data_IF_649627311165
#
_entry.id   IF_649627311165
#
_cell.length_a   1.000
_cell.length_b   1.000
_cell.length_c   1.000
_cell.angle_alpha   90.00
_cell.angle_beta   90.00
_cell.angle_gamma   90.00
#
_symmetry.space_group_name_H-M   'P 1'
#
loop_
_entity.id
_entity.type
_entity.pdbx_description
1 polymer ?
#
# COMPACT_ATOMS: atom_id res chain seq x y z
N UNK A 1 15.35 -22.01 -3.43
CA UNK A 1 14.84 -21.61 -4.82
C UNK A 1 13.81 -20.81 -4.65
N UNK A 2 13.29 -21.10 -3.80
CA UNK A 2 11.14 -21.23 -3.29
C UNK A 2 11.34 -19.27 -2.81
N UNK A 3 12.38 -19.06 -1.57
CA UNK A 3 12.66 -17.80 -0.63
C UNK A 3 12.39 -16.51 -2.08
N UNK A 4 14.08 -16.96 -3.21
CA UNK A 4 13.81 -15.77 -4.08
C UNK A 4 12.55 -15.99 -5.06
N UNK A 5 12.07 -16.84 -5.15
CA UNK A 5 10.68 -16.59 -5.85
C UNK A 5 9.47 -15.74 -5.48
N UNK A 6 9.52 -15.82 -3.99
CA UNK A 6 8.52 -15.61 -3.14
C UNK A 6 9.03 -13.58 -3.04
N UNK A 7 10.32 -13.44 -2.96
CA UNK A 7 10.94 -12.33 -3.09
C UNK A 7 10.85 -11.75 -4.41
N UNK A 8 10.61 -12.31 -5.43
CA UNK A 8 10.68 -11.31 -6.89
C UNK A 8 9.16 -11.32 -6.59
N UNK A 9 8.43 -12.39 -6.41
CA UNK A 9 6.70 -11.90 -6.49
C UNK A 9 6.44 -10.45 -5.96
N UNK A 10 6.78 -10.55 -4.47
CA UNK A 10 6.60 -9.43 -3.73
C UNK A 10 7.63 -8.30 -4.16
N UNK A 11 8.36 -7.88 -4.84
CA UNK A 11 8.53 -7.06 -5.39
C UNK A 11 7.67 -7.08 -6.98
N UNK A 12 6.98 -7.71 -7.37
CA UNK A 12 5.80 -7.55 -8.54
C UNK A 12 5.10 -6.75 -7.58
N UNK A 13 4.55 -7.46 -6.79
CA UNK A 13 3.81 -6.43 -6.22
C UNK A 13 3.71 -5.31 -5.43
N UNK A 14 5.00 -4.70 -5.06
CA UNK A 14 5.77 -3.59 -4.63
C UNK A 14 5.88 -2.77 -6.52
N UNK A 15 5.73 -3.30 -7.41
CA UNK A 15 5.64 -2.61 -8.75
C UNK A 15 4.71 -2.24 -8.74
N UNK A 16 3.72 -3.05 -8.53
CA UNK A 16 1.85 -2.50 -8.99
C UNK A 16 1.81 -1.77 -8.01
N UNK A 17 1.97 -1.53 -7.08
CA UNK A 17 1.61 -0.57 -6.00
C UNK A 17 2.14 1.18 -6.34
N UNK A 18 3.82 1.33 -6.96
CA UNK A 18 4.07 1.90 -7.46
C UNK A 18 3.17 2.58 -8.67
N UNK A 19 3.34 1.77 -9.60
CA UNK A 19 1.92 2.04 -10.52
C UNK A 19 0.89 2.67 -10.47
N UNK A 20 0.53 2.16 -9.53
CA UNK A 20 -1.00 2.62 -8.77
C UNK A 20 -0.48 4.25 -8.43
N UNK A 21 0.24 4.35 -7.51
CA UNK A 21 0.83 5.99 -7.32
C UNK A 21 1.09 6.92 -8.37
N UNK A 22 1.64 6.01 -9.16
CA UNK A 22 1.82 6.83 -10.34
C UNK A 22 0.90 7.56 -11.52
N UNK A 23 -0.26 6.59 -11.06
CA UNK A 23 -1.32 7.04 -11.73
C UNK A 23 -2.28 8.08 -11.06
N UNK A 24 -2.45 7.87 -9.70
CA UNK A 24 -2.87 8.30 -8.64
C UNK A 24 -2.58 10.13 -8.64
N UNK A 25 -1.46 10.13 -8.84
CA UNK A 25 -0.78 11.90 -9.07
C UNK A 25 -0.60 12.23 -10.36
N UNK A 26 -0.88 11.02 -11.60
CA UNK A 26 -0.96 12.16 -12.44
C UNK A 26 -1.47 13.32 -13.14
N UNK A 27 -2.47 13.69 -12.38
CA UNK A 27 -3.11 14.85 -12.24
C UNK A 27 -2.66 15.86 -10.97
N UNK A 28 -1.46 15.62 -10.29
CA UNK A 28 -0.93 16.24 -9.39
C UNK A 28 -1.65 15.06 -8.00
N UNK A 29 -0.41 15.90 -6.66
CA UNK A 29 -0.78 15.24 -5.77
C UNK A 29 -2.15 15.33 -4.77
N UNK A 30 -2.97 16.02 -5.38
CA UNK A 30 -4.51 16.33 -5.00
C UNK A 30 -5.46 15.22 -5.00
N UNK A 31 -4.89 14.51 -6.18
CA UNK A 31 -5.23 12.78 -6.83
C UNK A 31 -5.50 12.26 -5.49
N UNK A 32 -4.21 12.06 -4.49
CA UNK A 32 -3.88 11.22 -3.53
C UNK A 32 -4.05 11.58 -2.31
N UNK A 33 -4.78 12.81 -1.83
CA UNK A 33 -4.63 13.46 -0.76
C UNK A 33 -5.92 12.75 0.53
N UNK A 34 -6.36 11.51 0.09
CA UNK A 34 -6.91 10.44 1.08
C UNK A 34 -5.76 9.85 1.76
N UNK A 35 -4.77 10.13 1.06
CA UNK A 35 -3.12 9.05 1.89
C UNK A 35 -2.47 9.86 3.26
N UNK A 36 -3.16 11.20 2.77
CA UNK A 36 -2.71 12.27 3.78
C UNK A 36 -3.03 12.64 5.27
N UNK A 37 -2.23 12.97 5.85
CA UNK A 37 -2.96 13.19 7.55
C UNK A 37 -4.30 14.15 7.17
N UNK A 38 -4.96 13.79 8.58
CA UNK A 38 -6.02 14.75 8.38
C UNK A 38 -6.26 15.67 8.28
N UNK A 39 -4.99 16.82 9.08
CA UNK A 39 -4.59 18.16 8.81
C UNK A 39 -4.29 18.62 7.28
N UNK A 40 -3.41 18.43 6.60
CA UNK A 40 -3.12 18.56 5.38
C UNK A 40 -5.10 18.28 4.42
N UNK A 41 -5.53 17.10 4.38
CA UNK A 41 -6.94 16.77 3.94
C UNK A 41 -7.89 17.90 4.04
N UNK A 42 -7.85 18.27 5.75
CA UNK A 42 -8.77 19.85 5.92
C UNK A 42 -8.05 20.86 5.07
N UNK A 43 -6.95 21.28 5.31
CA UNK A 43 -6.28 22.61 4.29
C UNK A 43 -6.65 22.38 3.24
N UNK A 44 -6.97 21.39 2.62
CA UNK A 44 -7.20 20.86 1.23
C UNK A 44 -8.54 21.33 0.54
N UNK A 45 -9.21 21.19 1.29
CA UNK A 45 -10.97 21.75 1.52
C UNK A 45 -11.08 23.01 1.64
N UNK A 46 -10.09 24.02 2.54
CA UNK A 46 -10.41 24.92 3.04
C UNK A 46 -9.73 25.98 1.63
N UNK A 47 -8.68 25.71 1.24
CA UNK A 47 -8.20 26.04 -0.35
C UNK A 47 -9.10 25.57 -1.27
N UNK A 48 -10.26 25.03 -0.97
CA UNK A 48 -11.02 24.49 -2.64
C UNK A 48 -10.46 24.06 -3.22
N UNK A 49 -9.43 23.24 -2.94
CA UNK A 49 -8.77 22.20 -4.42
C UNK A 49 -9.47 20.42 -4.35
N UNK A 50 -9.95 20.63 -3.35
CA UNK A 50 -10.85 19.38 -2.98
C UNK A 50 -12.50 19.22 -2.26
N UNK A 51 -13.14 18.37 -1.95
CA UNK A 51 -14.10 18.53 -0.66
C UNK A 51 -13.99 16.93 0.02
N UNK A 52 -14.82 16.91 1.25
CA UNK A 52 -14.74 15.94 1.92
C UNK A 52 -15.21 14.40 1.28
N UNK A 53 -16.35 14.76 0.59
CA UNK A 53 -16.76 13.70 -0.65
C UNK A 53 -16.12 13.32 -1.30
N UNK A 54 -15.49 13.86 -1.82
CA UNK A 54 -14.36 13.82 -2.69
C UNK A 54 -13.21 12.78 -2.21
N UNK A 55 -13.39 13.30 -1.25
CA UNK A 55 -11.74 12.80 -0.57
C UNK A 55 -12.15 11.09 -0.11
N UNK A 56 -13.44 11.05 0.54
CA UNK A 56 -13.69 9.40 0.78
C UNK A 56 -14.24 8.96 -0.19
N UNK A 57 -14.99 9.21 -1.45
CA UNK A 57 -15.10 8.35 -2.61
C UNK A 57 -13.89 7.74 -3.20
N UNK A 58 -12.93 8.64 -3.03
CA UNK A 58 -11.43 7.95 -3.81
C UNK A 58 -10.59 7.46 -2.83
N UNK A 59 -10.55 7.26 -1.42
CA UNK A 59 -10.49 6.55 -0.32
C UNK A 59 -11.06 4.85 -0.71
N UNK A 60 -12.38 4.94 -0.93
CA UNK A 60 -12.94 3.92 -0.78
C UNK A 60 -13.05 3.19 -2.56
N UNK A 61 -12.77 3.80 -3.68
CA UNK A 61 -12.94 3.24 -4.37
C UNK A 61 -11.59 3.06 -5.06
N UNK A 62 -10.35 3.20 -4.13
CA UNK A 62 -8.77 2.77 -4.20
C UNK A 62 -8.70 1.35 -3.36
N UNK A 63 -9.44 1.67 -2.45
CA UNK A 63 -9.74 0.41 -1.46
C UNK A 63 -10.46 -0.66 -2.62
N UNK A 64 -11.16 -0.13 -3.01
CA UNK A 64 -12.70 -1.31 -3.45
C UNK A 64 -11.81 -2.12 -5.05
N UNK A 65 -10.87 -1.41 -5.41
CA UNK A 65 -10.73 -1.60 -6.52
C UNK A 65 -9.25 -2.12 -6.61
N UNK A 66 -7.99 -1.97 -5.31
CA UNK A 66 -6.65 -2.27 -5.24
C UNK A 66 -6.88 -3.64 -4.48
N UNK A 67 -7.53 -3.66 -3.39
CA UNK A 67 -7.59 -4.82 -2.27
C UNK A 67 -8.53 -6.01 -3.41
N UNK A 68 -8.80 -6.00 -3.86
CA UNK A 68 -9.14 -7.51 -4.60
C UNK A 68 -8.04 -7.60 -5.46
N UNK A 69 -7.28 -6.94 -6.37
CA UNK A 69 -6.27 -7.52 -7.43
C UNK A 69 -5.40 -7.60 -6.30
N UNK A 70 -5.23 -7.30 -5.69
CA UNK A 70 -3.74 -7.27 -4.46
C UNK A 70 -4.36 -8.79 -3.94
N UNK A 71 -5.13 -9.22 -3.36
CA UNK A 71 -5.63 -10.50 -2.93
C UNK A 71 -5.50 -11.72 -4.13
N UNK A 72 -6.25 -11.28 -5.40
CA UNK A 72 -5.88 -12.67 -6.60
C UNK A 72 -4.43 -12.41 -7.29
N UNK A 73 -3.66 -11.22 -7.02
CA UNK A 73 -2.72 -11.67 -7.05
C UNK A 73 -2.18 -12.69 -5.92
N UNK A 74 -1.87 -12.27 -5.03
CA UNK A 74 -1.24 -12.84 -3.88
C UNK A 74 -1.82 -14.52 -3.88
N UNK A 75 -2.95 -14.66 -3.77
CA UNK A 75 -3.35 -16.18 -4.00
C UNK A 75 -3.00 -16.75 -5.77
N UNK A 76 -2.75 -15.95 -6.32
CA UNK A 76 -2.58 -17.03 -7.65
C UNK A 76 -0.92 -17.60 -7.72
N UNK A 77 -0.05 -16.38 -7.12
CA UNK A 77 1.49 -16.44 -6.62
C UNK A 77 1.75 -17.63 -5.76
N UNK A 78 0.87 -17.82 -4.56
CA UNK A 78 0.73 -18.61 -3.46
C UNK A 78 0.77 -20.03 -3.59
N UNK A 79 -0.94 -20.13 -4.31
CA UNK A 79 -1.42 -21.69 -4.86
C UNK A 79 -1.59 -21.94 -5.88
N UNK A 80 -1.58 -21.05 -6.94
CA UNK A 80 -1.34 -21.09 -8.84
C UNK A 80 0.32 -21.52 -8.58
N UNK A 81 0.66 -21.00 -8.60
CA UNK A 81 2.35 -20.64 -9.24
C UNK A 81 3.48 -21.52 -8.06
N UNK A 82 3.33 -21.13 -6.88
CA UNK A 82 3.86 -21.52 -6.03
C UNK A 82 3.96 -23.07 -5.35
N UNK A 83 2.34 -23.08 -5.93
CA UNK A 83 1.60 -24.52 -5.47
C UNK A 83 1.51 -24.88 -3.50
N UNK A 84 1.40 -24.10 -2.98
CA UNK A 84 1.73 -24.02 -1.59
C UNK A 84 0.40 -24.98 -0.53
N UNK A 85 1.46 -25.83 -0.04
CA UNK A 85 0.49 -26.78 0.64
C UNK A 85 0.56 -26.90 2.10
N UNK A 86 -0.80 -26.46 3.23
CA UNK A 86 -1.16 -26.72 4.31
C UNK A 86 -0.56 -25.44 4.70
N UNK A 87 -1.16 -24.53 5.83
CA UNK A 87 -1.28 -23.58 6.51
C UNK A 87 0.09 -22.93 6.63
N UNK A 88 1.00 -23.19 7.22
CA UNK A 88 2.81 -22.70 7.78
C UNK A 88 3.33 -22.19 6.09
N UNK A 89 3.38 -22.98 4.88
CA UNK A 89 3.86 -22.96 3.80
C UNK A 89 3.09 -21.64 3.19
N UNK A 90 1.39 -21.68 3.20
CA UNK A 90 1.14 -20.25 2.44
C UNK A 90 1.09 -19.25 3.01
N UNK A 91 1.17 -19.54 4.58
CA UNK A 91 1.39 -18.13 5.41
C UNK A 91 2.47 -17.35 5.60
N UNK A 92 3.88 -18.69 5.41
CA UNK A 92 4.92 -17.51 5.43
C UNK A 92 5.12 -17.23 4.18
N UNK A 93 5.05 -17.81 2.66
CA UNK A 93 4.82 -17.01 1.60
C UNK A 93 4.14 -16.05 1.34
N UNK A 94 2.86 -16.15 1.43
CA UNK A 94 2.17 -14.33 1.93
C UNK A 94 2.59 -13.69 2.22
N UNK A 95 2.98 -13.92 3.64
CA UNK A 95 3.75 -12.90 4.40
C UNK A 95 4.76 -12.44 4.13
N UNK A 96 5.60 -13.12 3.52
CA UNK A 96 7.01 -13.04 2.30
C UNK A 96 6.71 -11.68 1.49
N UNK A 97 5.90 -11.99 0.40
CA UNK A 97 5.41 -11.06 -0.38
C UNK A 97 4.78 -9.63 -0.23
N UNK A 98 3.76 -9.87 0.90
CA UNK A 98 3.55 -8.51 1.64
C UNK A 98 4.30 -8.22 2.00
N UNK A 99 5.16 -8.44 2.81
CA UNK A 99 6.28 -8.09 3.48
C UNK A 99 7.16 -7.27 2.73
N UNK A 100 7.33 -8.21 1.49
CA UNK A 100 8.24 -7.16 0.45
C UNK A 100 7.75 -6.32 -0.31
N UNK A 101 6.90 -6.45 -0.57
CA UNK A 101 5.80 -5.35 -1.46
C UNK A 101 5.46 -3.86 -0.28
N UNK A 102 5.71 -4.13 1.34
CA UNK A 102 5.81 -3.00 2.34
C UNK A 102 7.19 -2.50 2.29
N UNK A 103 8.17 -3.47 2.39
CA UNK A 103 9.19 -2.68 1.71
C UNK A 103 9.26 -1.85 0.98
N UNK A 104 9.08 -1.92 -0.30
CA UNK A 104 8.56 -1.39 -1.28
C UNK A 104 8.31 0.25 -1.64
N UNK A 105 6.56 0.10 -0.61
CA UNK A 105 5.94 0.88 0.11
C UNK A 105 6.53 1.96 0.92
N UNK A 106 7.81 1.46 2.29
CA UNK A 106 8.40 2.44 3.13
C UNK A 106 9.82 3.12 2.52
N UNK A 107 10.14 2.74 1.64
CA UNK A 107 11.20 2.77 1.54
C UNK A 107 11.86 3.32 -0.11
N UNK A 108 10.70 2.99 -0.84
CA UNK A 108 10.91 3.51 -2.41
C UNK A 108 9.68 4.76 -2.24
N UNK A 109 8.64 4.21 -1.82
CA UNK A 109 7.30 5.46 -2.17
C UNK A 109 7.23 6.26 -0.96
N UNK A 110 7.81 5.91 0.18
CA UNK A 110 7.32 7.14 1.58
C UNK A 110 8.60 7.55 1.94
N UNK A 111 9.65 7.24 1.67
CA UNK A 111 10.98 7.74 2.30
C UNK A 111 11.71 8.39 0.96
N UNK A 112 11.40 7.95 -0.53
CA UNK A 112 12.05 8.50 -1.58
C UNK A 112 11.66 9.15 -2.52
N UNK A 113 10.67 8.95 -2.63
CA UNK A 113 9.53 9.50 -3.45
C UNK A 113 8.77 10.98 -3.32
N UNK A 114 7.47 10.18 -1.78
CA UNK A 114 7.21 11.08 -1.22
C UNK A 114 8.45 12.12 -0.48
N UNK A 115 9.38 11.56 0.47
CA UNK A 115 9.86 12.40 1.34
C UNK A 115 11.15 13.19 1.02
N UNK A 116 11.57 13.14 -0.76
CA UNK A 116 12.57 13.82 -1.14
C UNK A 116 12.46 14.17 -2.81
N UNK A 117 11.06 13.94 -3.02
CA UNK A 117 10.61 14.88 -4.68
C UNK A 117 9.41 15.75 -4.03
N UNK A 118 9.54 16.48 -5.00
CA UNK A 118 8.18 17.49 -5.42
C UNK A 118 6.88 16.99 -5.92
N UNK A 119 6.80 15.79 -6.06
CA UNK A 119 5.60 15.27 -6.78
C UNK A 119 4.48 15.21 -6.14
N UNK A 120 4.76 15.26 -4.76
CA UNK A 120 3.75 14.67 -3.70
C UNK A 120 3.50 16.71 -2.84
N UNK A 121 4.19 17.24 -3.61
CA UNK A 121 3.96 18.37 -2.62
C UNK A 121 2.17 19.08 -3.22
N UNK A 122 1.35 19.25 -2.20
CA UNK A 122 0.35 20.18 -2.43
C UNK A 122 0.65 21.33 -2.24
N UNK A 123 0.00 22.38 -3.38
CA UNK A 123 0.56 24.05 -3.24
C UNK A 123 -0.29 24.17 -2.26
N UNK A 124 0.14 25.45 -1.19
CA UNK A 124 -0.93 25.62 -0.30
C UNK A 124 -0.43 24.70 0.96
N UNK A 125 -0.07 23.91 0.97
CA UNK A 125 0.46 22.80 2.43
C UNK A 125 1.60 22.61 2.79
N UNK A 126 2.67 23.41 2.32
CA UNK A 126 4.18 23.32 2.37
C UNK A 126 4.55 23.46 3.78
N UNK A 127 3.82 24.45 4.42
CA UNK A 127 4.04 24.64 5.95
C UNK A 127 3.81 22.95 7.08
N UNK A 128 3.04 22.16 6.42
CA UNK A 128 2.91 21.12 7.15
C UNK A 128 3.70 19.73 6.71
N UNK A 129 5.01 20.56 6.41
CA UNK A 129 5.66 19.09 5.81
C UNK A 129 6.77 19.13 7.02
N UNK A 130 7.14 17.75 6.96
CA UNK A 130 7.22 16.55 6.25
C UNK A 130 5.77 15.46 6.50
N UNK A 131 5.00 15.30 6.03
CA UNK A 131 3.86 14.69 5.47
C UNK A 131 3.64 13.64 5.79
N UNK A 132 4.90 13.17 6.83
CA UNK A 132 5.09 11.56 6.78
C UNK A 132 5.89 11.76 7.93
N UNK A 133 5.44 11.94 9.39
CA UNK A 133 6.33 12.26 10.49
C UNK A 133 7.00 10.98 10.93
N UNK A 134 8.27 11.06 11.73
CA UNK A 134 8.52 9.80 12.25
C UNK A 134 7.58 9.16 12.99
N UNK A 135 6.24 9.47 13.81
CA UNK A 135 5.33 8.81 14.75
C UNK A 135 4.71 8.24 13.77
N UNK A 136 4.28 8.38 12.30
CA UNK A 136 3.65 7.77 11.25
C UNK A 136 4.31 6.52 11.10
N UNK A 137 5.53 6.81 10.44
CA UNK A 137 6.08 5.97 10.33
C UNK A 137 6.17 4.93 11.03
N UNK A 138 6.75 5.17 12.72
CA UNK A 138 6.10 3.49 13.27
C UNK A 138 4.88 3.22 13.39
N UNK A 139 4.07 4.28 13.52
CA UNK A 139 2.67 3.34 13.33
C UNK A 139 2.46 2.59 12.15
N UNK A 140 2.80 2.99 10.99
CA UNK A 140 2.70 2.67 9.83
C UNK A 140 3.42 0.82 9.83
N UNK A 141 4.96 0.92 10.40
CA UNK A 141 5.07 -0.09 10.08
C UNK A 141 4.79 -1.23 11.57
N UNK A 142 4.24 -1.09 12.55
CA UNK A 142 3.67 -1.70 13.41
C UNK A 142 1.65 -2.30 12.73
N UNK A 143 1.07 -0.86 12.65
CA UNK A 143 0.02 -1.24 11.89
C UNK A 143 -0.18 -2.41 10.56
N UNK A 144 0.95 -2.37 9.51
CA UNK A 144 1.08 -3.09 8.18
C UNK A 144 1.96 -4.52 8.46
N UNK A 145 2.89 -4.60 9.55
CA UNK A 145 3.22 -5.80 9.66
C UNK A 145 2.19 -6.70 10.28
N UNK A 146 1.25 -5.92 11.45
CA UNK A 146 0.24 -6.79 11.61
C UNK A 146 -1.24 -6.97 10.83
N UNK A 147 -1.26 -6.19 10.12
CA UNK A 147 -2.49 -6.34 8.97
C UNK A 147 -1.74 -7.18 8.23
N UNK A 148 -0.68 -7.66 7.52
CA UNK A 148 0.26 -8.28 6.40
C UNK A 148 -0.66 -9.65 7.17
N UNK A 149 0.23 -9.77 8.21
CA UNK A 149 -0.27 -11.27 9.14
C UNK A 149 -1.38 -11.62 9.10
N UNK A 150 -2.42 -10.84 9.25
CA UNK A 150 -3.68 -11.17 9.63
C UNK A 150 -4.37 -11.20 7.80
N UNK A 151 -3.72 -10.60 6.81
CA UNK A 151 -4.11 -11.31 5.61
C UNK A 151 -3.85 -12.32 5.23
N UNK A 152 -2.60 -13.17 5.74
CA UNK A 152 -1.30 -14.03 5.61
C UNK A 152 -2.33 -15.36 6.18
N UNK A 153 -2.70 -14.90 7.46
CA UNK A 153 -3.08 -16.03 8.06
C UNK A 153 -4.43 -16.52 7.16
N UNK A 154 -5.24 -15.91 7.10
CA UNK A 154 -6.92 -15.91 6.65
C UNK A 154 -6.67 -16.00 4.95
N UNK A 155 -5.91 -16.39 4.05
CA UNK A 155 -5.66 -16.11 3.34
C UNK A 155 -4.84 -17.87 2.80
N UNK A 156 -4.50 -18.09 3.79
CA UNK A 156 -3.40 -19.47 4.59
C UNK A 156 -4.97 -20.36 5.13
N UNK A 157 -5.70 -20.04 5.82
CA UNK A 157 -6.84 -21.16 5.88
C UNK A 157 -7.56 -21.13 4.84
N UNK A 158 -8.24 -20.12 4.16
CA UNK A 158 -9.11 -20.21 3.03
C UNK A 158 -8.44 -21.52 1.83
N UNK A 159 -7.02 -21.15 1.70
CA UNK A 159 -6.17 -22.10 0.73
C UNK A 159 -5.96 -23.76 1.59
N UNK A 160 -6.26 -23.97 2.58
CA UNK A 160 -6.32 -25.37 3.09
C UNK A 160 -7.90 -26.04 2.66
N UNK A 161 -8.79 -24.85 2.73
CA UNK A 161 -10.21 -25.49 2.49
C UNK A 161 -10.87 -26.06 1.14
N UNK A 162 -9.65 -25.12 0.04
CA UNK A 162 -9.80 -25.41 -1.07
C UNK A 162 -9.54 -26.81 -1.61
#
# INVERSE_FOLDING_TARGET
>A
MMLLQTILEGMGLGALLVWVCTIGIRKGAVGMVHLYSAEVQTRCVELGLTSKEKIKRKAILLKAVCLPIYLVYLFLCVFVINKAQGFFTAFRQSFVILFVMNLVDRFLIDEVWVGHTKAWIIPGTEDLMPYITKADKCKKWLAGTVGMAGIAAVLAVIGTLL
#
